data_IF_368951070022
#
_entry.id   IF_368951070022
#
_cell.length_a   1.000
_cell.length_b   1.000
_cell.length_c   1.000
_cell.angle_alpha   90.00
_cell.angle_beta   90.00
_cell.angle_gamma   90.00
#
_symmetry.space_group_name_H-M   'P 1'
#
loop_
_entity.id
_entity.type
_entity.pdbx_description
1 polymer ?
#
# COMPACT_ATOMS: atom_id res chain seq x y z
N UNK A 1 -15.84 -54.95 40.22
CA UNK A 1 -16.56 -54.46 39.54
C UNK A 1 -15.73 -53.58 37.96
N UNK A 2 -15.69 -53.47 37.15
CA UNK A 2 -14.88 -52.31 36.22
C UNK A 2 -15.91 -50.84 35.83
N UNK A 3 -15.94 -49.73 36.85
CA UNK A 3 -16.65 -48.53 36.23
C UNK A 3 -15.69 -48.64 35.27
N UNK A 4 -17.42 -49.12 34.00
CA UNK A 4 -17.17 -48.42 32.43
C UNK A 4 -17.91 -46.79 32.81
N UNK A 5 -17.21 -46.02 32.21
CA UNK A 5 -17.49 -45.02 31.85
C UNK A 5 -18.67 -44.50 30.73
N UNK A 6 -19.08 -43.60 31.76
CA UNK A 6 -20.71 -43.94 30.81
C UNK A 6 -20.84 -42.77 29.81
N UNK A 7 -21.09 -43.93 28.30
CA UNK A 7 -20.95 -43.04 27.26
C UNK A 7 -21.60 -41.64 27.07
N UNK A 8 -22.36 -40.89 28.08
CA UNK A 8 -22.77 -40.09 27.56
C UNK A 8 -21.85 -38.83 27.94
N UNK A 9 -20.67 -39.00 28.96
CA UNK A 9 -19.80 -37.97 29.15
C UNK A 9 -18.55 -37.14 28.05
N UNK A 10 -18.30 -38.72 27.42
CA UNK A 10 -17.61 -39.09 25.94
C UNK A 10 -18.14 -37.74 25.32
N UNK A 11 -19.18 -38.06 25.11
CA UNK A 11 -20.13 -37.07 23.94
C UNK A 11 -20.73 -36.09 23.86
N UNK A 12 -20.57 -35.37 25.18
CA UNK A 12 -20.68 -34.55 24.92
C UNK A 12 -19.33 -33.23 24.78
N UNK A 13 -18.57 -34.30 25.21
CA UNK A 13 -16.95 -33.35 24.94
C UNK A 13 -16.60 -33.31 23.64
N UNK A 14 -17.06 -34.05 22.86
CA UNK A 14 -16.84 -34.32 21.64
C UNK A 14 -17.66 -33.20 21.00
N UNK A 15 -18.73 -32.82 21.55
CA UNK A 15 -19.83 -31.82 21.11
C UNK A 15 -19.19 -30.52 21.06
N UNK A 16 -18.43 -30.10 22.38
CA UNK A 16 -17.75 -28.73 22.99
C UNK A 16 -16.83 -28.53 22.23
N UNK A 17 -15.29 -29.62 22.03
CA UNK A 17 -14.40 -29.27 20.82
C UNK A 17 -14.89 -29.40 19.60
N UNK A 18 -15.84 -29.90 18.99
CA UNK A 18 -16.03 -29.32 17.54
C UNK A 18 -16.77 -28.18 17.59
N UNK A 19 -17.41 -27.33 18.23
CA UNK A 19 -18.16 -26.37 18.43
C UNK A 19 -16.95 -25.51 18.48
N UNK A 20 -16.04 -25.38 19.54
CA UNK A 20 -14.55 -24.92 19.77
C UNK A 20 -13.66 -24.80 18.06
N UNK A 21 -13.93 -25.90 17.47
CA UNK A 21 -12.79 -25.80 16.20
C UNK A 21 -13.45 -25.00 15.16
N UNK A 22 -14.95 -24.67 15.09
CA UNK A 22 -15.92 -24.02 14.29
C UNK A 22 -15.55 -22.87 14.62
N UNK A 23 -15.48 -22.41 15.88
CA UNK A 23 -15.40 -20.91 15.84
C UNK A 23 -13.69 -20.36 16.03
N UNK A 24 -13.16 -21.22 15.78
CA UNK A 24 -11.54 -20.85 15.52
C UNK A 24 -11.47 -20.98 14.37
N UNK A 25 -12.21 -22.01 13.51
CA UNK A 25 -12.27 -21.55 12.02
C UNK A 25 -12.91 -20.69 11.21
N UNK A 26 -13.61 -19.99 11.43
CA UNK A 26 -14.76 -18.96 11.59
C UNK A 26 -13.39 -17.59 12.16
N UNK A 27 -13.14 -17.75 12.46
CA UNK A 27 -12.40 -16.13 13.09
C UNK A 27 -11.38 -16.13 12.53
N UNK A 28 -10.85 -17.52 11.96
CA UNK A 28 -9.49 -17.28 11.04
C UNK A 28 -9.88 -17.03 9.53
N UNK A 29 -11.08 -17.10 9.21
CA UNK A 29 -11.70 -16.53 7.86
C UNK A 29 -11.74 -15.33 8.15
N UNK A 30 -12.36 -14.73 9.09
CA UNK A 30 -12.46 -13.16 9.78
C UNK A 30 -11.30 -12.47 9.48
N UNK A 31 -10.16 -12.99 10.28
CA UNK A 31 -8.39 -12.63 9.84
C UNK A 31 -7.78 -13.10 8.61
N UNK A 32 -8.00 -13.46 7.83
CA UNK A 32 -7.93 -13.58 6.58
C UNK A 32 -8.25 -13.05 5.18
N UNK A 33 -9.60 -12.43 5.81
CA UNK A 33 -10.13 -11.41 4.68
C UNK A 33 -10.40 -10.78 5.01
N UNK A 34 -10.18 -9.65 6.40
CA UNK A 34 -9.60 -8.62 7.04
C UNK A 34 -8.35 -8.51 5.80
N UNK A 35 -7.10 -9.15 6.24
CA UNK A 35 -5.89 -8.94 5.59
C UNK A 35 -6.10 -9.07 3.87
N UNK A 36 -6.23 -9.93 3.54
CA UNK A 36 -6.84 -9.68 2.14
C UNK A 36 -7.77 -8.24 1.62
N UNK A 37 -8.71 -7.17 2.43
CA UNK A 37 -8.93 -6.56 2.10
C UNK A 37 -8.14 -5.56 2.27
N UNK A 38 -6.87 -5.57 3.38
CA UNK A 38 -6.07 -4.36 3.67
C UNK A 38 -4.89 -4.32 2.46
N UNK A 39 -4.09 -5.58 2.04
CA UNK A 39 -3.22 -5.57 1.65
C UNK A 39 -3.66 -5.22 -0.31
N UNK A 40 -5.28 -5.43 -0.64
CA UNK A 40 -5.68 -5.08 -1.83
C UNK A 40 -5.65 -3.20 -1.69
N UNK A 41 -6.55 -3.04 -0.54
CA UNK A 41 -6.19 -1.39 -0.51
C UNK A 41 -4.79 -0.74 -0.41
N UNK A 42 -3.50 -1.50 0.47
CA UNK A 42 -2.55 -0.68 0.30
C UNK A 42 -1.87 -0.92 -1.21
N UNK A 43 -2.36 -2.33 -1.92
CA UNK A 43 -1.22 -2.55 -3.35
C UNK A 43 -1.98 -1.15 -4.21
N UNK A 44 -3.12 -1.12 -4.24
CA UNK A 44 -4.20 0.22 -5.16
C UNK A 44 -3.67 1.76 -4.83
N UNK A 45 -3.49 1.53 -3.34
CA UNK A 45 -2.81 2.99 -2.70
C UNK A 45 -1.18 2.56 -3.33
N UNK A 46 -0.36 2.41 -3.50
CA UNK A 46 0.86 2.17 -3.90
C UNK A 46 1.07 2.47 -5.26
N UNK A 47 -0.03 2.03 -5.98
CA UNK A 47 0.18 2.21 -7.68
C UNK A 47 -0.34 3.44 -8.09
N UNK A 48 -1.24 3.71 -7.28
CA UNK A 48 -1.79 4.93 -7.35
C UNK A 48 -1.32 6.16 -7.15
N UNK A 49 -0.27 6.09 -6.24
CA UNK A 49 0.71 7.15 -5.58
C UNK A 49 2.03 7.36 -6.51
N UNK A 50 2.04 6.29 -7.08
CA UNK A 50 3.07 5.89 -8.12
C UNK A 50 2.88 6.54 -9.69
N UNK A 51 1.55 5.82 -9.69
CA UNK A 51 0.67 6.42 -11.16
C UNK A 51 0.12 7.70 -11.31
N UNK A 52 0.18 8.65 -10.29
CA UNK A 52 -0.65 9.81 -10.76
C UNK A 52 0.00 11.08 -11.11
N UNK A 53 -1.16 10.72 -12.04
CA UNK A 53 -0.49 11.47 -13.29
C UNK A 53 -0.31 13.14 -13.36
N UNK A 54 -0.81 13.59 -12.29
CA UNK A 54 -0.56 14.97 -11.82
C UNK A 54 0.45 14.85 -11.58
N UNK A 55 1.49 13.66 -10.68
CA UNK A 55 2.75 14.02 -10.02
C UNK A 55 3.78 14.48 -11.33
N UNK A 56 3.73 13.56 -12.54
CA UNK A 56 4.73 13.88 -13.25
C UNK A 56 4.20 14.94 -13.99
N UNK A 57 3.38 15.83 -14.42
CA UNK A 57 2.99 17.25 -15.07
C UNK A 57 3.54 18.03 -13.95
N UNK A 58 2.91 17.95 -12.56
CA UNK A 58 3.68 19.09 -11.77
C UNK A 58 5.20 18.99 -12.15
N UNK A 59 6.00 18.32 -11.67
CA UNK A 59 7.46 18.18 -11.46
C UNK A 59 7.71 18.91 -12.99
N UNK A 60 7.65 18.17 -14.18
CA UNK A 60 7.75 18.74 -15.50
C UNK A 60 7.03 20.35 -15.37
N UNK A 61 5.88 20.88 -14.71
CA UNK A 61 5.88 22.25 -15.02
C UNK A 61 7.11 22.87 -13.57
N UNK A 62 7.14 22.39 -12.59
CA UNK A 62 7.74 23.37 -11.80
C UNK A 62 9.60 23.08 -12.20
N UNK A 63 9.82 22.15 -13.04
CA UNK A 63 10.99 22.39 -13.84
C UNK A 63 11.20 23.16 -14.62
N UNK A 64 9.97 23.87 -15.41
CA UNK A 64 9.90 24.83 -16.62
C UNK A 64 9.54 25.98 -16.09
N UNK A 65 9.22 26.43 -14.68
CA UNK A 65 9.74 27.18 -13.97
C UNK A 65 10.81 27.66 -13.30
N UNK A 66 11.18 26.55 -13.13
CA UNK A 66 12.65 26.86 -12.61
C UNK A 66 14.01 27.03 -13.50
N UNK A 67 13.33 26.80 -14.62
CA UNK A 67 14.33 27.09 -15.96
C UNK A 67 14.08 28.47 -16.37
N UNK A 68 13.00 28.95 -16.37
CA UNK A 68 12.48 30.38 -16.71
C UNK A 68 12.81 30.93 -15.82
N UNK A 69 12.48 31.35 -14.23
CA UNK A 69 13.54 31.50 -13.68
C UNK A 69 15.30 31.90 -13.41
N UNK A 70 15.85 30.29 -13.40
CA UNK A 70 17.31 30.82 -14.19
C UNK A 70 17.54 31.35 -15.02
N UNK A 71 16.71 31.67 -16.50
CA UNK A 71 16.78 32.36 -17.24
C UNK A 71 16.79 33.56 -17.14
N UNK A 72 16.09 34.52 -16.05
CA UNK A 72 15.75 35.80 -15.97
C UNK A 72 16.57 36.30 -14.76
N UNK A 73 17.50 35.34 -13.56
CA UNK A 73 17.95 35.59 -12.97
C UNK A 73 19.22 35.80 -13.64
N UNK A 74 20.26 34.68 -14.07
CA UNK A 74 21.36 34.75 -14.67
C UNK A 74 21.82 34.41 -15.59
N UNK A 75 20.52 35.31 -16.50
CA UNK A 75 20.81 35.32 -18.25
C UNK A 75 20.58 33.87 -19.00
N UNK A 76 19.94 34.63 -20.19
CA UNK A 76 19.78 32.68 -21.14
C UNK A 76 21.18 32.49 -21.10
N UNK A 77 21.50 30.71 -21.02
CA UNK A 77 23.03 30.16 -21.52
C UNK A 77 23.50 30.61 -22.91
N UNK A 78 22.54 31.48 -23.90
CA UNK A 78 22.88 31.81 -24.84
C UNK A 78 23.12 32.97 -25.45
N UNK A 79 22.96 33.90 -24.28
CA UNK A 79 23.30 35.58 -24.36
C UNK A 79 24.85 35.70 -23.64
N UNK A 80 25.74 35.04 -23.67
CA UNK A 80 26.86 35.35 -23.22
C UNK A 80 28.55 35.37 -24.51
N UNK A 81 27.59 34.37 -25.03
CA UNK A 81 28.89 33.96 -25.96
C UNK A 81 29.12 34.72 -27.11
N UNK A 82 28.12 35.59 -27.34
CA UNK A 82 27.83 36.63 -28.92
C UNK A 82 28.04 38.12 -28.69
N UNK A 83 28.69 38.46 -27.15
CA UNK A 83 29.26 39.74 -27.06
C UNK A 83 30.58 39.96 -26.33
N UNK A 84 31.46 39.01 -26.77
CA UNK A 84 32.89 39.05 -26.41
C UNK A 84 33.60 38.71 -27.93
N UNK A 85 32.95 38.82 -29.11
CA UNK A 85 33.75 38.85 -30.12
C UNK A 85 34.32 39.62 -31.01
N UNK A 86 33.80 41.42 -30.77
CA UNK A 86 33.74 42.30 -30.42
C UNK A 86 33.94 43.70 -29.86
N UNK A 87 35.26 43.96 -29.94
CA UNK A 87 36.17 44.55 -28.91
C UNK A 87 37.61 44.62 -29.30
#
# INVERSE_FOLDING_TARGET
MADSPSSSDHQEDWGEEMMELNKDLERMIEDVENISVQLTWMAYDMVVQRTSPDLGDSLQQLEEEFLRCRAVICGSPGEQELNQGMG
#
